data_IF_558413160793
#
_entry.id   IF_558413160793
#
_cell.length_a   1.000
_cell.length_b   1.000
_cell.length_c   1.000
_cell.angle_alpha   90.00
_cell.angle_beta   90.00
_cell.angle_gamma   90.00
#
_symmetry.space_group_name_H-M   'P 1'
#
loop_
_entity.id
_entity.type
_entity.pdbx_description
1 polymer ?
#
# COMPACT_ATOMS: atom_id res chain seq x y z
N UNK A 1 0.74 31.55 2.53
CA UNK A 1 0.59 30.33 3.08
C UNK A 1 2.11 29.47 2.65
N UNK A 2 1.89 28.87 3.64
CA UNK A 2 3.33 27.39 3.31
C UNK A 2 3.16 26.59 2.55
N UNK A 3 3.48 26.74 1.46
CA UNK A 3 3.23 25.54 0.54
C UNK A 3 3.76 23.88 0.59
N UNK A 4 5.04 24.08 1.50
CA UNK A 4 5.42 23.10 2.08
C UNK A 4 5.40 21.86 2.93
N UNK A 5 4.36 23.17 3.83
CA UNK A 5 2.89 22.63 4.53
C UNK A 5 1.68 22.11 4.69
N UNK A 6 1.63 22.28 3.06
CA UNK A 6 0.35 21.58 2.43
C UNK A 6 0.98 20.40 1.85
N UNK A 7 1.70 20.00 1.04
CA UNK A 7 2.33 19.36 0.45
C UNK A 7 2.64 17.95 1.52
N UNK A 8 3.05 18.35 2.51
CA UNK A 8 3.56 17.28 3.47
C UNK A 8 2.28 16.81 4.07
N UNK A 9 1.36 17.72 4.64
CA UNK A 9 -0.25 16.94 4.89
C UNK A 9 -0.71 16.15 3.99
N UNK A 10 -0.79 16.81 2.99
CA UNK A 10 -1.22 15.87 1.60
C UNK A 10 -0.82 14.13 1.88
N UNK A 11 0.53 14.16 1.07
CA UNK A 11 1.59 13.08 1.87
C UNK A 11 1.28 12.46 2.86
N UNK A 12 1.33 12.82 3.92
CA UNK A 12 0.72 12.10 5.13
C UNK A 12 -0.46 11.16 5.57
N UNK A 13 -1.54 12.33 4.62
CA UNK A 13 -2.49 11.22 4.36
C UNK A 13 -2.73 10.31 3.42
N UNK A 14 -2.08 10.79 2.22
CA UNK A 14 -1.81 9.76 0.57
C UNK A 14 -1.59 8.61 1.57
N UNK A 15 -0.66 8.75 2.28
CA UNK A 15 0.73 7.31 2.36
C UNK A 15 0.01 6.84 3.36
N UNK A 16 0.06 7.57 4.66
CA UNK A 16 -0.15 6.55 6.16
C UNK A 16 -1.63 6.20 6.49
N UNK A 17 -2.69 6.90 5.54
CA UNK A 17 -3.93 7.09 5.88
C UNK A 17 -4.84 5.86 4.44
N UNK A 18 -4.69 6.83 3.24
CA UNK A 18 -5.22 5.54 2.48
C UNK A 18 -4.12 4.72 1.93
N UNK A 19 -2.65 4.85 2.38
CA UNK A 19 -1.62 3.82 1.45
C UNK A 19 -1.91 2.60 2.93
N UNK A 20 -2.48 2.75 4.02
CA UNK A 20 -2.27 1.33 5.14
C UNK A 20 -3.56 1.01 5.05
N UNK A 21 -4.39 2.07 4.29
CA UNK A 21 -6.51 1.01 4.25
C UNK A 21 -6.04 0.61 2.96
N UNK A 22 -5.41 0.64 1.57
CA UNK A 22 -5.23 -0.29 1.04
C UNK A 22 -4.53 -1.15 0.86
N UNK A 23 -3.68 -1.08 1.75
CA UNK A 23 -2.70 -2.85 1.80
C UNK A 23 -3.36 -3.77 2.67
N UNK A 24 -3.95 -2.99 3.64
CA UNK A 24 -5.34 -4.13 4.85
C UNK A 24 -6.35 -4.55 4.46
N UNK A 25 -6.51 -4.02 3.08
CA UNK A 25 -8.09 -4.27 2.09
C UNK A 25 -7.62 -5.31 1.46
N UNK A 26 -6.37 -5.10 0.79
CA UNK A 26 -5.86 -6.38 -0.04
C UNK A 26 -5.67 -7.56 0.71
N UNK A 27 -4.56 -7.14 1.64
CA UNK A 27 -4.68 -8.23 3.30
C UNK A 27 -5.75 -9.22 3.28
N UNK A 28 -6.97 -8.11 3.77
CA UNK A 28 -8.38 -8.82 4.33
C UNK A 28 -8.93 -9.50 2.52
N UNK A 29 -8.60 -9.24 1.85
CA UNK A 29 -9.47 -9.59 0.87
C UNK A 29 -8.66 -11.11 0.24
N UNK A 30 -7.13 -11.55 0.68
CA UNK A 30 -6.81 -12.66 0.59
C UNK A 30 -6.95 -14.05 1.65
N UNK A 31 -7.38 -13.18 3.14
CA UNK A 31 -7.99 -13.56 3.86
C UNK A 31 -9.33 -14.32 4.06
N UNK A 32 -10.35 -13.80 2.65
CA UNK A 32 -11.94 -13.87 2.14
C UNK A 32 -12.38 -13.00 4.19
N UNK A 33 -11.85 -11.96 4.46
CA UNK A 33 -12.57 -11.03 4.94
C UNK A 33 -13.25 -9.57 4.55
N UNK A 34 -14.45 -9.29 4.69
CA UNK A 34 -14.95 -8.21 4.27
C UNK A 34 -15.22 -7.18 4.67
N UNK A 35 -14.85 -6.90 5.80
CA UNK A 35 -14.63 -5.69 6.65
C UNK A 35 -13.37 -5.21 7.49
N UNK A 36 -12.76 -4.03 6.82
CA UNK A 36 -11.74 -3.67 7.66
C UNK A 36 -11.03 -4.07 9.49
N UNK A 37 -12.05 -3.71 9.99
CA UNK A 37 -12.14 -4.27 11.78
C UNK A 37 -12.35 -5.26 11.69
N UNK A 38 -12.91 -6.39 10.69
CA UNK A 38 -12.46 -7.59 11.07
C UNK A 38 -11.01 -8.44 11.41
N UNK A 39 -10.62 -7.67 9.77
CA UNK A 39 -9.12 -8.07 9.93
C UNK A 39 -8.01 -7.89 11.57
N UNK A 40 -8.68 -6.67 11.28
CA UNK A 40 -7.76 -5.95 12.92
C UNK A 40 -8.37 -6.59 14.52
N UNK A 41 -9.24 -7.87 13.85
CA UNK A 41 -9.58 -8.31 15.56
C UNK A 41 -8.35 -9.35 15.70
N UNK A 42 -7.97 -9.78 14.07
CA UNK A 42 -6.90 -10.91 14.22
C UNK A 42 -5.46 -10.35 14.63
N UNK A 43 -4.81 -11.03 15.36
CA UNK A 43 -3.50 -10.87 15.54
C UNK A 43 -2.42 -10.86 14.36
N UNK A 44 -2.78 -11.38 13.27
CA UNK A 44 -1.90 -11.03 11.89
C UNK A 44 -2.45 -9.91 11.43
N UNK A 45 -3.60 -9.55 11.42
CA UNK A 45 -3.80 -8.35 10.67
C UNK A 45 -3.41 -6.86 11.57
N UNK A 46 -3.07 -7.53 12.65
CA UNK A 46 -2.61 -6.22 14.18
C UNK A 46 -1.37 -6.34 13.53
N UNK A 47 -0.49 -7.52 13.17
CA UNK A 47 0.74 -7.40 13.38
C UNK A 47 1.19 -6.73 11.71
N UNK A 48 0.56 -7.25 10.58
CA UNK A 48 0.50 -6.49 9.16
C UNK A 48 0.09 -5.11 9.16
N UNK A 49 -0.35 -4.64 9.94
CA UNK A 49 -0.86 -3.16 10.28
C UNK A 49 0.29 -2.21 10.76
N UNK A 50 0.57 -2.39 11.90
CA UNK A 50 1.93 -2.02 12.48
C UNK A 50 3.13 -2.37 11.40
N UNK A 51 3.29 -3.15 10.84
CA UNK A 51 4.71 -3.18 10.15
C UNK A 51 4.31 -2.09 8.54
N UNK A 52 3.10 -2.39 8.15
CA UNK A 52 3.13 -1.48 7.33
C UNK A 52 2.88 0.02 7.73
N UNK A 53 2.29 0.25 8.48
CA UNK A 53 2.45 1.59 9.24
C UNK A 53 3.76 2.11 9.81
N UNK A 54 5.00 1.85 10.36
CA UNK A 54 5.54 1.71 10.11
C UNK A 54 6.75 1.67 9.14
N UNK A 55 6.71 0.99 7.77
CA UNK A 55 7.27 1.32 6.74
C UNK A 55 6.62 2.56 5.77
N UNK A 56 5.45 2.83 6.01
CA UNK A 56 4.92 4.13 5.42
C UNK A 56 5.43 5.54 5.83
N UNK A 57 5.23 5.36 7.73
CA UNK A 57 6.08 6.52 8.35
C UNK A 57 7.62 6.59 7.81
N UNK A 58 8.54 5.68 7.87
CA UNK A 58 9.76 5.70 7.42
C UNK A 58 9.86 6.61 6.16
N UNK A 59 8.96 6.39 5.08
CA UNK A 59 8.82 6.61 3.64
C UNK A 59 8.85 7.92 3.99
N UNK A 60 7.54 8.47 4.32
CA UNK A 60 7.22 9.69 5.30
C UNK A 60 8.48 10.36 5.77
N UNK A 61 9.14 9.96 6.07
CA UNK A 61 10.04 10.60 7.16
C UNK A 61 11.67 11.04 5.68
N UNK A 62 11.74 9.63 4.86
CA UNK A 62 12.76 10.04 4.14
C UNK A 62 12.07 11.16 2.82
N UNK A 63 10.95 11.29 2.69
CA UNK A 63 10.33 12.20 1.98
C UNK A 63 10.35 13.81 2.24
N UNK A 64 10.20 13.65 3.51
CA UNK A 64 9.74 15.27 4.05
C UNK A 64 11.82 14.95 4.69
N UNK A 65 12.39 14.46 4.54
CA UNK A 65 13.61 14.26 5.39
C UNK A 65 13.59 15.40 6.55
N UNK A 66 12.90 14.48 7.69
CA UNK A 66 12.33 14.62 8.75
C UNK A 66 12.50 13.29 9.54
N UNK A 67 12.63 13.42 11.05
CA UNK A 67 12.59 12.51 12.09
C UNK A 67 11.20 12.70 12.79
N UNK A 68 10.04 12.70 12.36
CA UNK A 68 8.62 12.68 12.72
C UNK A 68 8.88 11.43 13.79
N UNK A 69 8.26 11.95 15.18
CA UNK A 69 7.43 10.77 15.82
C UNK A 69 6.17 10.55 15.30
N UNK A 70 5.68 9.59 14.49
CA UNK A 70 4.05 9.39 13.85
C UNK A 70 3.72 8.29 14.79
N UNK A 71 4.44 7.48 15.72
CA UNK A 71 3.52 6.52 16.51
C UNK A 71 2.36 7.11 16.93
N UNK A 72 2.01 8.09 18.14
CA UNK A 72 0.55 8.51 18.20
C UNK A 72 -0.15 8.54 16.70
N UNK A 73 0.10 9.78 15.89
CA UNK A 73 -0.78 8.98 14.94
C UNK A 73 -1.33 7.88 13.88
N UNK A 74 -0.05 6.87 14.13
CA UNK A 74 0.40 5.71 13.73
C UNK A 74 -1.26 4.73 14.49
N UNK A 75 -1.05 4.69 15.48
CA UNK A 75 -2.03 4.63 16.48
C UNK A 75 -3.73 4.73 16.31
N UNK A 76 -3.58 6.21 16.03
CA UNK A 76 -4.95 6.76 15.75
C UNK A 76 -5.90 6.20 14.56
N UNK A 77 -4.89 5.93 13.91
CA UNK A 77 -5.40 5.26 11.97
C UNK A 77 -6.18 4.14 12.65
N UNK A 78 -5.13 3.16 13.29
CA UNK A 78 -5.33 1.64 13.62
C UNK A 78 -6.53 1.41 14.06
N UNK A 79 -6.57 2.51 15.24
CA UNK A 79 -8.12 2.47 16.24
C UNK A 79 -9.21 2.76 15.54
N UNK A 80 -8.93 3.91 14.74
CA UNK A 80 -10.22 4.30 13.74
C UNK A 80 -10.32 3.26 12.83
N UNK A 81 -10.06 2.23 12.47
CA UNK A 81 -9.94 1.21 11.68
C UNK A 81 -10.73 0.03 12.05
N UNK A 82 -10.01 -0.34 13.41
CA UNK A 82 -10.95 -1.41 14.34
C UNK A 82 -12.26 -0.87 14.85
N UNK A 83 -13.12 0.23 14.66
CA UNK A 83 -13.99 0.43 14.73
C UNK A 83 -14.78 -0.19 13.89
N UNK A 84 -15.87 -0.83 14.42
CA UNK A 84 -16.77 -1.57 14.08
C UNK A 84 -17.94 -1.08 13.28
N UNK A 85 -18.38 0.01 14.14
CA UNK A 85 -19.35 1.16 13.28
C UNK A 85 -18.76 1.94 11.74
N UNK A 86 -17.69 1.77 11.84
CA UNK A 86 -17.01 2.36 10.33
C UNK A 86 -17.62 1.23 9.93
N UNK A 87 -18.20 0.76 8.71
CA UNK A 87 -18.53 -0.46 7.74
C UNK A 87 -17.53 -0.24 6.59
N UNK A 88 -16.38 -0.26 6.60
CA UNK A 88 -15.23 0.00 5.45
C UNK A 88 -15.63 -1.70 5.31
N UNK A 89 -15.71 -1.52 4.15
CA UNK A 89 -15.81 -2.68 2.76
C UNK A 89 -14.91 -2.96 2.12
N UNK A 90 -14.09 -3.75 2.18
CA UNK A 90 -12.63 -4.58 1.45
C UNK A 90 -12.74 -3.80 -0.23
N UNK A 91 -14.16 -4.47 -0.73
CA UNK A 91 -13.94 -4.43 -1.97
C UNK A 91 -14.39 -3.09 -2.40
N UNK A 92 -14.37 -2.57 -1.75
CA UNK A 92 -15.13 -0.54 -2.03
C UNK A 92 -13.57 0.09 -1.85
N UNK A 93 -12.81 -0.37 -1.32
CA UNK A 93 -11.46 0.28 -0.46
C UNK A 93 -10.76 -0.50 -1.60
N UNK A 94 -10.73 -1.66 -2.46
CA UNK A 94 -9.84 -2.28 -3.77
C UNK A 94 -9.88 -2.21 -4.71
N UNK A 95 -11.54 -1.57 -4.93
CA UNK A 95 -11.52 -1.19 -6.03
C UNK A 95 -11.04 -0.11 -6.80
N UNK A 96 -10.92 0.08 -8.24
CA UNK A 96 -10.08 0.88 -9.32
C UNK A 96 -8.46 0.57 -8.99
N UNK A 97 -8.20 -0.63 -9.23
CA UNK A 97 -6.55 -0.92 -8.73
C UNK A 97 -5.70 -0.35 -9.20
N UNK A 98 -5.75 -0.11 -11.00
CA UNK A 98 -5.12 0.85 -11.75
C UNK A 98 -4.48 2.12 -11.41
N UNK A 99 -5.15 2.81 -10.29
CA UNK A 99 -5.33 4.11 -10.17
C UNK A 99 -4.65 3.97 -8.94
N UNK A 100 -5.20 3.11 -7.88
CA UNK A 100 -3.90 3.18 -6.44
C UNK A 100 -3.12 2.63 -6.75
N UNK A 101 -2.86 1.87 -7.64
CA UNK A 101 -0.91 1.38 -7.81
C UNK A 101 -0.37 1.61 -8.78
N UNK A 102 -1.20 2.97 -9.63
CA UNK A 102 -0.42 3.51 -10.35
C UNK A 102 1.04 4.22 -9.89
N UNK A 103 1.85 5.14 -11.00
CA UNK A 103 2.89 5.58 -10.37
C UNK A 103 3.30 7.08 -10.19
N UNK A 104 3.24 6.95 -8.56
CA UNK A 104 2.96 8.00 -7.75
C UNK A 104 2.02 8.28 -6.88
N UNK A 105 0.89 6.99 -7.09
CA UNK A 105 0.45 7.18 -5.82
C UNK A 105 0.73 6.28 -4.44
N UNK A 106 -0.06 6.16 -3.59
CA UNK A 106 -0.38 6.08 -2.47
C UNK A 106 0.62 4.51 -2.24
N UNK A 107 0.73 3.75 -3.42
CA UNK A 107 1.12 2.34 -3.15
C UNK A 107 2.38 2.56 -3.17
N UNK A 108 2.67 2.88 -5.00
CA UNK A 108 4.03 2.94 -5.69
C UNK A 108 5.26 4.01 -5.13
N UNK A 109 4.62 5.37 -4.35
CA UNK A 109 5.67 6.21 -4.30
C UNK A 109 6.27 5.91 -2.93
N UNK A 110 5.53 5.94 -1.85
CA UNK A 110 6.33 5.23 -0.84
C UNK A 110 7.12 3.84 -1.10
N UNK A 111 6.43 3.09 -1.55
CA UNK A 111 7.81 2.28 -1.83
C UNK A 111 9.02 2.02 -2.34
N UNK A 112 8.69 3.49 -3.79
CA UNK A 112 9.80 4.06 -4.75
C UNK A 112 10.70 4.51 -3.52
N UNK A 113 10.14 5.17 -2.38
CA UNK A 113 10.97 5.78 -1.41
C UNK A 113 12.10 5.14 -0.83
N UNK A 114 11.33 3.74 -0.21
CA UNK A 114 11.79 3.06 0.21
C UNK A 114 13.03 2.49 0.05
N UNK A 115 12.72 1.48 -1.49
CA UNK A 115 13.71 0.86 -2.01
C UNK A 115 15.00 2.10 -2.56
N UNK A 116 15.00 3.05 -2.91
CA UNK A 116 15.61 4.01 -3.35
C UNK A 116 16.99 4.14 -1.78
N UNK A 117 16.27 4.32 -0.70
CA UNK A 117 16.64 4.36 0.34
C UNK A 117 17.33 2.94 0.97
N UNK A 118 17.09 2.15 0.21
CA UNK A 118 17.67 0.33 0.63
C UNK A 118 17.35 0.40 1.98
N UNK A 119 15.66 0.25 2.36
CA UNK A 119 14.50 0.07 3.53
C UNK A 119 14.15 -1.07 3.26
N UNK A 120 13.30 -1.55 4.35
CA UNK A 120 12.66 -2.78 4.06
C UNK A 120 11.09 -2.10 3.56
N UNK A 121 10.40 -3.20 2.51
CA UNK A 121 9.67 -3.15 2.12
C UNK A 121 8.82 -4.55 1.98
N UNK A 122 8.88 -5.50 3.18
CA UNK A 122 8.25 -6.75 3.25
C UNK A 122 6.77 -6.38 3.49
N UNK A 123 5.91 -5.40 3.84
CA UNK A 123 4.64 -5.00 3.69
C UNK A 123 4.20 -5.36 2.41
N UNK A 124 4.69 -4.17 1.51
CA UNK A 124 4.81 -4.36 0.34
C UNK A 124 4.71 -5.57 -1.15
N UNK A 125 5.74 -6.23 -0.52
CA UNK A 125 5.98 -6.96 -1.30
C UNK A 125 5.05 -8.20 -0.85
N UNK A 126 4.76 -7.96 -0.04
CA UNK A 126 3.64 -9.34 0.39
C UNK A 126 2.08 -9.10 -0.22
N UNK A 127 1.80 -7.51 -0.28
CA UNK A 127 0.47 -6.99 -1.23
C UNK A 127 1.06 -7.86 -2.71
N UNK A 128 2.38 -7.09 -3.30
CA UNK A 128 2.45 -7.61 -4.59
C UNK A 128 2.13 -9.58 -4.60
N UNK A 129 2.40 -9.88 -4.50
CA UNK A 129 2.71 -11.68 -3.73
C UNK A 129 0.93 -11.51 -4.15
N UNK A 130 0.00 -11.36 -3.25
CA UNK A 130 -1.40 -11.27 -2.74
C UNK A 130 -2.42 -11.06 -4.50
N UNK A 131 -1.73 -9.66 -4.81
CA UNK A 131 -2.04 -9.64 -6.13
C UNK A 131 -1.70 -10.46 -7.87
N UNK A 132 -0.39 -10.70 -7.55
CA UNK A 132 -0.08 -11.58 -8.54
C UNK A 132 -0.21 -12.91 -8.41
N UNK A 133 -0.56 -13.73 -7.21
CA UNK A 133 -0.73 -15.26 -7.25
C UNK A 133 -2.69 -15.32 -7.01
N UNK A 134 -3.11 -14.06 -6.76
CA UNK A 134 -4.66 -14.06 -6.76
C UNK A 134 -5.27 -13.85 -7.70
N UNK A 135 -6.88 -14.26 -8.29
CA UNK A 135 -7.78 -13.67 -9.08
C UNK A 135 -8.83 -12.78 -8.20
N UNK A 136 -9.35 -11.55 -8.60
CA UNK A 136 -10.11 -10.59 -7.57
C UNK A 136 -11.26 -9.88 -8.90
N UNK A 137 -11.97 -11.19 -8.89
CA UNK A 137 -12.97 -10.62 -10.29
C UNK A 137 -14.28 -9.79 -9.57
N UNK A 138 -14.78 -10.47 -8.31
CA UNK A 138 -15.63 -9.74 -7.02
C UNK A 138 -15.01 -8.05 -7.45
N UNK A 139 -13.81 -7.49 -7.25
CA UNK A 139 -13.43 -6.38 -7.52
C UNK A 139 -13.73 -5.44 -8.85
N UNK A 140 -14.11 -4.23 -8.19
CA UNK A 140 -14.69 -3.15 -9.77
C UNK A 140 -13.04 -3.16 -10.28
N UNK A 141 -13.34 -3.34 -11.42
CA UNK A 141 -11.87 -2.96 -12.25
C UNK A 141 -10.35 -3.68 -12.13
N UNK A 142 -10.89 -4.64 -11.32
CA UNK A 142 -9.66 -5.81 -11.53
C UNK A 142 -9.62 -6.57 -12.48
N UNK A 143 -10.71 -7.33 -13.15
CA UNK A 143 -10.81 -7.50 -14.19
C UNK A 143 -9.63 -7.25 -15.43
N UNK A 144 -9.68 -6.11 -15.46
CA UNK A 144 -9.08 -5.40 -16.38
C UNK A 144 -7.43 -4.91 -16.11
N UNK A 145 -7.68 -4.39 -15.28
CA UNK A 145 -6.25 -4.03 -14.51
C UNK A 145 -5.12 -5.49 -14.38
N UNK A 146 -5.47 -6.66 -14.22
CA UNK A 146 -5.23 -7.89 -14.07
C UNK A 146 -4.59 -8.19 -15.56
N UNK A 147 -5.68 -8.00 -16.65
CA UNK A 147 -5.18 -8.45 -17.96
C UNK A 147 -4.35 -7.37 -18.64
N UNK A 148 -4.08 -5.90 -18.39
CA UNK A 148 -3.42 -5.00 -18.52
C UNK A 148 -2.41 -5.19 -18.24
N UNK A 149 -1.82 -5.49 -17.06
CA UNK A 149 -0.99 -5.08 -15.82
C UNK A 149 -0.46 -6.71 -15.17
N UNK A 150 -0.82 -7.37 -14.46
CA UNK A 150 -0.74 -8.24 -13.71
C UNK A 150 -0.32 -9.38 -14.81
N UNK A 151 -1.12 -9.98 -15.44
CA UNK A 151 -0.63 -11.23 -16.25
C UNK A 151 0.75 -10.80 -17.59
N UNK A 152 1.29 -10.02 -17.40
CA UNK A 152 2.50 -10.06 -18.09
C UNK A 152 3.63 -10.00 -17.34
N UNK A 153 3.66 -10.42 -15.77
CA UNK A 153 4.83 -10.76 -14.95
C UNK A 153 4.88 -9.41 -14.29
N UNK A 154 5.69 -9.85 -13.17
CA UNK A 154 6.38 -8.81 -12.36
C UNK A 154 6.99 -7.96 -12.85
N UNK A 155 7.89 -8.49 -13.81
CA UNK A 155 9.67 -7.28 -14.47
C UNK A 155 8.77 -6.37 -15.32
N UNK A 156 7.91 -7.07 -16.38
CA UNK A 156 6.71 -6.17 -16.94
C UNK A 156 5.64 -5.29 -16.26
N UNK A 157 5.77 -5.52 -15.15
CA UNK A 157 4.55 -4.35 -14.42
C UNK A 157 4.63 -3.40 -14.32
N UNK A 158 6.30 -3.62 -13.41
CA UNK A 158 7.67 -2.58 -13.04
C UNK A 158 8.33 -1.73 -13.84
N UNK A 159 8.81 -2.67 -15.57
CA UNK A 159 8.52 -1.59 -16.58
C UNK A 159 7.92 -0.97 -17.15
N UNK A 160 6.69 -1.37 -17.17
CA UNK A 160 5.41 -0.40 -18.08
C UNK A 160 4.45 0.12 -17.34
N UNK A 161 4.05 -0.80 -16.37
CA UNK A 161 3.03 0.36 -15.63
C UNK A 161 3.84 0.97 -14.57
N UNK A 162 4.72 0.64 -13.88
CA UNK A 162 5.46 1.41 -13.08
C UNK A 162 6.72 2.34 -13.51
N UNK A 163 6.59 2.73 -15.33
CA UNK A 163 7.74 3.30 -16.00
C UNK A 163 8.98 3.23 -15.47
N UNK A 164 9.91 1.71 -14.86
CA UNK A 164 10.68 2.07 -14.00
C UNK A 164 12.30 1.34 -15.16
N UNK A 165 12.36 1.16 -16.35
CA UNK A 165 13.28 1.16 -17.57
C UNK A 165 14.43 1.05 -16.44
N UNK A 166 14.94 2.25 -16.06
CA UNK A 166 16.41 1.94 -15.36
C UNK A 166 16.91 1.47 -14.35
N UNK A 167 15.54 1.29 -13.35
CA UNK A 167 16.01 0.67 -12.09
C UNK A 167 14.86 -0.53 -11.82
N UNK A 168 14.21 -1.34 -13.09
CA UNK A 168 14.01 -2.48 -12.47
C UNK A 168 15.18 -3.68 -11.74
N UNK A 169 16.03 -3.66 -11.84
CA UNK A 169 16.86 -4.25 -10.99
C UNK A 169 16.63 -4.77 -9.50
N UNK A 170 17.07 -3.19 -9.07
CA UNK A 170 16.85 -3.34 -7.77
C UNK A 170 14.97 -3.54 -7.13
N UNK A 171 14.23 -3.57 -7.93
CA UNK A 171 12.87 -3.63 -7.58
C UNK A 171 12.64 -5.29 -7.97
N UNK A 172 13.21 -6.05 -8.65
CA UNK A 172 13.34 -7.40 -8.59
C UNK A 172 14.20 -8.42 -7.60
N UNK A 173 15.13 -7.72 -7.41
CA UNK A 173 15.89 -7.63 -6.18
C UNK A 173 15.38 -7.61 -4.79
N UNK A 174 14.48 -6.75 -4.76
CA UNK A 174 13.30 -6.39 -3.33
C UNK A 174 12.23 -7.06 -3.32
N UNK A 175 11.63 -7.13 -4.27
CA UNK A 175 10.24 -7.91 -4.71
C UNK A 175 9.90 -8.95 -5.55
N UNK A 176 10.86 -9.52 -6.05
CA UNK A 176 10.85 -10.44 -7.06
C UNK A 176 10.76 -10.34 -8.23
N UNK A 177 11.16 -11.08 -9.33
CA UNK A 177 10.70 -10.93 -10.63
C UNK A 177 9.62 -11.62 -10.82
#
# INVERSE_FOLDING_TARGET
>A
VNYKNYDNEFYKKLWLLNGLHLQLAYFAKSNNINFIHEILDKDTGVAFAKKTVSQLSNAFNLLTNQDLDLDKFNNLIIERFSLSLIKDEVNRICRNPEIKFSKGERFEYPLRTLISNNNDVSSFKEILDIIFENSFSDIEGYDQFYREHISMGRENFYKEFWKLKDYSDRYIEKLGG
#
